data_IF_935816079687
#
_entry.id   IF_935816079687
#
_cell.length_a   1.000
_cell.length_b   1.000
_cell.length_c   1.000
_cell.angle_alpha   90.00
_cell.angle_beta   90.00
_cell.angle_gamma   90.00
#
_symmetry.space_group_name_H-M   'P 1'
#
loop_
_entity.id
_entity.type
_entity.pdbx_description
1 polymer ?
#
# COMPACT_ATOMS: atom_id res chain seq x y z
N UNK A 1 -5.01 21.40 16.59
CA UNK A 1 -6.68 21.65 15.77
C UNK A 1 -6.60 21.42 14.58
N UNK A 2 -7.59 20.20 14.32
CA UNK A 2 -7.53 19.92 13.09
C UNK A 2 -8.61 20.58 12.86
N UNK A 3 -8.59 21.14 11.28
CA UNK A 3 -9.86 21.81 10.46
C UNK A 3 -10.79 21.26 10.38
N UNK A 4 -11.20 19.77 10.18
CA UNK A 4 -11.94 18.44 10.77
C UNK A 4 -12.85 19.18 11.78
N UNK A 5 -12.55 19.54 12.62
CA UNK A 5 -13.04 19.39 14.23
C UNK A 5 -13.48 21.03 14.25
N UNK A 6 -13.84 21.80 13.11
CA UNK A 6 -14.12 23.23 13.32
C UNK A 6 -15.63 22.96 12.42
N UNK A 7 -15.88 22.08 11.44
CA UNK A 7 -16.89 22.14 10.69
C UNK A 7 -18.02 21.60 11.64
N UNK A 8 -17.75 20.85 12.84
CA UNK A 8 -18.70 20.25 13.54
C UNK A 8 -18.97 21.04 14.49
N UNK A 9 -18.39 22.76 14.96
CA UNK A 9 -18.48 23.48 16.00
C UNK A 9 -18.98 24.86 15.41
N UNK A 10 -18.74 25.95 16.52
CA UNK A 10 -19.79 26.86 16.08
C UNK A 10 -19.55 28.09 14.71
N UNK A 11 -20.38 28.63 13.99
CA UNK A 11 -20.14 29.46 13.19
C UNK A 11 -18.67 30.34 13.11
N UNK A 12 -18.50 31.36 14.35
CA UNK A 12 -17.67 31.88 14.64
C UNK A 12 -16.18 31.94 14.39
N UNK A 13 -15.60 30.36 15.12
CA UNK A 13 -14.16 29.80 14.75
C UNK A 13 -13.96 29.92 12.93
N UNK A 14 -14.58 29.33 12.14
CA UNK A 14 -14.29 29.50 10.76
C UNK A 14 -14.48 30.67 9.62
N UNK A 15 -15.12 31.41 10.48
CA UNK A 15 -15.25 32.58 9.87
C UNK A 15 -13.94 33.36 9.96
N UNK A 16 -13.59 33.65 11.29
CA UNK A 16 -12.36 34.18 11.83
C UNK A 16 -11.33 33.47 11.34
N UNK A 17 -11.52 32.27 11.07
CA UNK A 17 -10.25 31.75 10.72
C UNK A 17 -10.17 31.49 8.99
N UNK A 18 -11.06 31.66 7.98
CA UNK A 18 -10.88 32.00 7.02
C UNK A 18 -10.97 33.29 6.52
N UNK A 19 -10.85 34.30 7.75
CA UNK A 19 -10.59 35.76 7.54
C UNK A 19 -8.89 36.15 7.81
N UNK A 20 -8.47 35.42 8.63
CA UNK A 20 -7.35 35.65 8.57
C UNK A 20 -5.91 34.65 8.41
N UNK A 21 -6.38 34.15 7.15
CA UNK A 21 -5.81 32.40 6.62
C UNK A 21 -6.06 32.22 5.11
N UNK A 22 -5.06 32.37 4.01
CA UNK A 22 -5.41 31.66 3.05
C UNK A 22 -6.26 30.15 3.01
N UNK A 23 -7.56 30.72 3.30
CA UNK A 23 -8.37 29.67 3.77
C UNK A 23 -9.82 30.13 2.87
N UNK A 24 -10.24 28.67 2.67
CA UNK A 24 -11.96 28.68 2.11
C UNK A 24 -13.16 27.90 2.68
N UNK A 25 -14.06 27.87 2.89
CA UNK A 25 -15.15 26.93 3.52
C UNK A 25 -16.30 27.32 2.46
N UNK A 26 -16.67 25.91 2.05
CA UNK A 26 -17.90 26.61 1.21
C UNK A 26 -19.58 26.51 1.83
N UNK A 27 -20.06 26.86 1.06
CA UNK A 27 -21.66 27.66 2.10
C UNK A 27 -22.19 26.65 2.74
N UNK A 28 -22.14 25.08 2.98
CA UNK A 28 -22.79 24.17 3.85
C UNK A 28 -21.98 23.57 4.89
N UNK A 29 -20.73 24.38 4.99
CA UNK A 29 -19.78 24.06 5.60
C UNK A 29 -19.94 22.61 5.72
N UNK A 30 -19.74 21.67 4.57
CA UNK A 30 -19.41 20.59 4.88
C UNK A 30 -17.77 20.83 3.90
N UNK A 31 -16.95 21.36 3.39
CA UNK A 31 -15.89 21.09 3.36
C UNK A 31 -14.96 22.70 3.89
N UNK A 32 -13.54 22.72 3.72
CA UNK A 32 -13.03 23.83 4.35
C UNK A 32 -11.59 23.11 3.85
N UNK A 33 -10.67 24.54 3.09
CA UNK A 33 -9.84 24.72 2.23
C UNK A 33 -8.79 25.38 3.17
N UNK A 34 -7.46 25.14 3.48
CA UNK A 34 -6.29 25.95 3.76
C UNK A 34 -4.97 25.87 2.74
N UNK A 35 -4.02 27.01 2.71
CA UNK A 35 -3.04 26.61 2.56
C UNK A 35 -1.88 27.26 3.95
N UNK A 36 -1.77 26.48 4.59
CA UNK A 36 -0.86 26.70 5.61
C UNK A 36 0.64 26.91 5.57
N UNK A 37 1.57 27.63 6.30
CA UNK A 37 2.82 27.85 6.78
C UNK A 37 3.18 26.02 7.04
N UNK A 38 4.03 25.42 6.46
CA UNK A 38 4.48 24.04 7.10
C UNK A 38 5.68 24.00 7.48
N UNK A 39 6.48 22.78 7.97
CA UNK A 39 7.84 22.51 8.29
C UNK A 39 8.21 21.52 7.10
N UNK A 40 9.52 21.97 6.27
CA UNK A 40 9.80 21.17 5.14
C UNK A 40 9.60 19.40 4.88
N UNK A 41 9.72 19.04 6.32
CA UNK A 41 9.91 17.38 6.26
C UNK A 41 8.84 17.07 7.31
N UNK A 42 8.29 17.72 7.82
CA UNK A 42 6.91 17.60 8.94
C UNK A 42 5.84 18.62 8.72
N UNK A 43 4.39 17.91 8.69
CA UNK A 43 3.13 18.25 8.39
C UNK A 43 2.79 19.02 9.87
N UNK A 44 3.53 19.97 10.21
CA UNK A 44 3.84 20.72 11.37
C UNK A 44 3.92 21.96 11.32
N UNK A 45 3.92 23.55 12.17
CA UNK A 45 4.29 24.70 11.48
C UNK A 45 5.58 24.83 12.18
N UNK A 46 6.12 25.21 11.32
CA UNK A 46 7.56 25.91 11.44
C UNK A 46 7.72 26.72 12.57
N UNK A 47 8.99 26.62 13.19
CA UNK A 47 9.29 27.44 14.33
C UNK A 47 10.25 28.49 13.84
N UNK A 48 10.23 29.48 14.63
CA UNK A 48 10.81 30.66 14.17
C UNK A 48 12.44 30.78 13.64
N UNK A 49 12.96 30.87 12.48
CA UNK A 49 14.27 30.89 11.75
C UNK A 49 14.23 29.62 11.12
N UNK A 50 13.29 28.63 10.97
CA UNK A 50 13.48 27.40 10.08
C UNK A 50 12.93 27.28 8.93
N UNK A 51 13.36 27.17 7.36
CA UNK A 51 12.87 26.90 6.24
C UNK A 51 10.88 26.89 6.08
N UNK A 52 10.25 27.67 5.65
CA UNK A 52 9.15 27.19 5.01
C UNK A 52 8.42 26.82 3.95
N UNK A 53 7.77 25.78 4.15
CA UNK A 53 7.01 24.85 3.02
C UNK A 53 5.34 25.54 3.23
N UNK A 54 4.32 25.10 2.36
CA UNK A 54 3.38 25.25 2.58
C UNK A 54 2.58 23.86 2.49
N UNK A 55 1.67 23.62 3.07
CA UNK A 55 0.39 22.18 2.96
C UNK A 55 -0.82 22.87 2.99
N UNK A 56 -1.19 22.15 1.63
CA UNK A 56 -2.53 22.40 0.92
C UNK A 56 -3.64 21.33 2.27
N UNK A 57 -4.34 21.93 2.94
CA UNK A 57 -5.28 20.90 4.03
C UNK A 57 -6.75 21.24 3.69
N UNK A 58 -7.13 19.65 3.22
CA UNK A 58 -8.83 19.54 2.63
C UNK A 58 -9.60 19.04 4.07
N UNK A 59 -10.70 19.65 4.40
CA UNK A 59 -11.21 18.70 5.46
C UNK A 59 -12.75 19.26 5.29
N UNK A 60 -13.26 17.62 5.49
CA UNK A 60 -14.79 17.10 5.84
C UNK A 60 -14.99 16.72 6.83
N UNK A 61 -16.32 16.57 7.16
CA UNK A 61 -16.50 16.37 8.78
C UNK A 61 -15.67 14.84 9.15
N UNK A 62 -15.50 14.03 8.51
CA UNK A 62 -15.09 12.73 8.94
C UNK A 62 -13.52 12.70 8.35
N UNK A 63 -12.96 13.42 7.50
CA UNK A 63 -11.25 13.50 6.67
C UNK A 63 -11.25 14.65 6.70
N UNK A 64 -9.61 14.56 6.69
CA UNK A 64 -8.53 15.74 6.60
C UNK A 64 -7.68 14.98 6.03
N UNK A 65 -7.40 15.77 4.57
CA UNK A 65 -5.97 15.34 3.66
C UNK A 65 -5.29 16.77 3.96
N UNK A 66 -3.71 16.13 3.70
CA UNK A 66 -2.54 17.22 4.00
C UNK A 66 -1.42 16.53 2.86
N UNK A 67 -1.55 17.62 1.75
CA UNK A 67 -0.93 17.97 0.36
C UNK A 67 0.62 18.81 0.67
N UNK A 68 1.48 18.42 0.30
CA UNK A 68 2.57 19.17 0.57
C UNK A 68 2.91 20.42 -0.87
N UNK A 69 2.52 21.78 -0.96
CA UNK A 69 2.54 22.81 -2.35
C UNK A 69 4.05 23.01 -2.34
N UNK A 70 4.60 23.31 -3.86
CA UNK A 70 5.79 24.17 -4.14
C UNK A 70 5.87 24.98 -2.96
N UNK A 71 6.96 25.26 -2.17
CA UNK A 71 7.72 26.15 -1.77
C UNK A 71 8.14 27.44 -2.40
N UNK A 72 8.54 27.53 -3.31
CA UNK A 72 9.05 28.27 -4.37
C UNK A 72 7.46 29.32 -4.49
N UNK A 73 6.65 28.96 -4.77
CA UNK A 73 5.37 29.97 -4.66
C UNK A 73 4.63 30.42 -3.84
N UNK A 74 4.61 31.83 -3.75
CA UNK A 74 3.47 32.48 -2.77
C UNK A 74 1.94 32.02 -3.25
N UNK A 75 1.57 31.67 -1.98
CA UNK A 75 -0.09 31.53 -2.25
C UNK A 75 -0.92 32.62 -1.56
N UNK A 76 -1.62 33.50 -2.17
CA UNK A 76 -2.53 34.68 -1.89
C UNK A 76 -3.78 34.19 -1.45
N UNK A 77 -4.48 32.97 -2.37
CA UNK A 77 -5.76 33.33 -1.80
C UNK A 77 -6.09 31.53 -2.23
N UNK A 78 -7.59 30.63 -2.25
CA UNK A 78 -8.16 29.96 -1.76
C UNK A 78 -9.34 29.96 -2.32
N UNK A 79 -10.49 29.16 -3.24
CA UNK A 79 -11.69 28.98 -3.43
C UNK A 79 -11.89 27.89 -3.66
N UNK A 80 -13.11 27.20 -2.88
CA UNK A 80 -13.93 26.10 -3.44
C UNK A 80 -14.87 26.51 -4.09
N UNK A 81 -14.55 25.42 -5.66
CA UNK A 81 -15.03 25.56 -6.48
C UNK A 81 -16.07 24.64 -7.28
N UNK A 82 -16.21 23.26 -6.47
CA UNK A 82 -16.66 22.31 -6.77
C UNK A 82 -16.82 20.99 -5.65
N UNK A 83 -17.57 20.86 -5.10
CA UNK A 83 -17.46 19.80 -3.96
C UNK A 83 -17.91 17.76 -4.49
N UNK A 84 -18.44 18.07 -5.58
CA UNK A 84 -19.08 16.89 -6.85
C UNK A 84 -18.43 17.06 -8.22
N UNK A 85 -18.20 16.12 -8.78
CA UNK A 85 -17.56 14.54 -8.17
C UNK A 85 -16.70 14.47 -7.19
N UNK A 86 -15.88 15.79 -7.45
CA UNK A 86 -14.35 15.95 -6.39
C UNK A 86 -14.27 17.18 -6.09
N UNK A 87 -13.76 17.16 -5.04
CA UNK A 87 -13.14 18.29 -4.46
C UNK A 87 -12.77 19.79 -5.36
N UNK A 88 -13.03 20.83 -6.23
CA UNK A 88 -11.93 21.63 -6.80
C UNK A 88 -11.97 23.02 -6.24
N UNK A 89 -10.95 23.76 -6.78
CA UNK A 89 -9.94 24.53 -6.29
C UNK A 89 -9.57 25.87 -6.91
N UNK A 90 -10.03 26.74 -7.17
CA UNK A 90 -9.15 27.97 -7.37
C UNK A 90 -7.85 28.33 -6.36
N UNK A 91 -6.48 28.36 -6.76
CA UNK A 91 -5.38 28.73 -5.58
C UNK A 91 -5.27 30.21 -6.57
N UNK A 92 -5.07 31.38 -5.66
CA UNK A 92 -4.57 32.61 -6.29
C UNK A 92 -2.87 32.64 -5.43
N UNK A 93 -2.19 32.52 -7.09
CA UNK A 93 -0.68 32.92 -6.72
C UNK A 93 -0.33 34.15 -7.34
N UNK A 94 1.13 34.63 -6.57
CA UNK A 94 1.59 35.37 -7.48
C UNK A 94 2.18 35.26 -9.00
N UNK A 95 1.97 34.21 -9.60
CA UNK A 95 2.06 33.51 -10.99
C UNK A 95 0.63 33.43 -12.48
N UNK A 96 -0.25 33.88 -11.19
CA UNK A 96 -1.72 33.83 -11.78
C UNK A 96 -2.57 32.60 -11.07
N UNK A 97 -3.96 32.67 -11.24
CA UNK A 97 -5.13 31.59 -10.79
C UNK A 97 -4.43 30.04 -11.03
N UNK A 98 -4.17 28.90 -10.33
CA UNK A 98 -4.44 27.98 -10.43
C UNK A 98 -5.77 27.23 -10.35
N UNK A 99 -6.03 26.52 -11.47
CA UNK A 99 -7.33 25.40 -11.69
C UNK A 99 -7.03 24.16 -11.52
N UNK A 100 -7.49 23.45 -9.82
CA UNK A 100 -7.25 22.23 -9.57
C UNK A 100 -8.24 21.62 -8.93
N UNK A 101 -8.11 20.06 -8.35
CA UNK A 101 -9.07 19.67 -7.74
C UNK A 101 -8.23 19.03 -7.09
N UNK A 102 -9.37 17.77 -5.94
CA UNK A 102 -8.29 16.65 -5.35
C UNK A 102 -7.96 15.56 -6.31
N UNK A 103 -8.33 15.19 -7.14
CA UNK A 103 -7.91 14.20 -8.01
C UNK A 103 -6.35 14.42 -8.48
N UNK A 104 -6.10 15.74 -9.01
CA UNK A 104 -4.93 16.12 -9.01
C UNK A 104 -3.95 16.65 -8.35
N UNK A 105 -4.01 17.12 -7.21
CA UNK A 105 -3.17 17.52 -6.45
C UNK A 105 -2.50 16.46 -5.62
N UNK A 106 -3.50 14.58 -5.37
CA UNK A 106 -3.00 13.95 -5.17
C UNK A 106 -1.75 13.45 -5.85
N UNK A 107 -1.34 13.99 -7.07
CA UNK A 107 0.20 13.80 -7.73
C UNK A 107 1.01 14.14 -6.98
N UNK A 108 0.47 15.10 -6.05
CA UNK A 108 2.10 15.65 -5.30
C UNK A 108 1.91 14.68 -3.85
N UNK A 109 1.56 13.91 -3.52
CA UNK A 109 1.60 12.96 -1.95
C UNK A 109 2.84 12.30 -2.45
N UNK A 110 3.48 11.59 -3.17
CA UNK A 110 4.96 11.18 -3.11
C UNK A 110 5.57 12.18 -1.99
N UNK A 111 6.02 11.17 -1.17
CA UNK A 111 6.75 11.32 0.05
C UNK A 111 8.17 11.69 -0.06
N UNK A 112 8.91 11.22 -1.14
CA UNK A 112 10.27 11.79 -1.40
C UNK A 112 10.29 12.86 -2.88
N UNK A 113 9.09 13.49 -3.34
CA UNK A 113 9.30 14.43 -4.35
C UNK A 113 10.28 15.73 -4.48
N UNK A 114 10.74 15.63 -5.28
CA UNK A 114 11.73 17.09 -5.55
C UNK A 114 10.72 18.06 -6.21
N UNK A 115 11.59 19.38 -5.60
CA UNK A 115 10.68 20.54 -5.73
C UNK A 115 10.83 20.94 -6.73
N UNK A 116 11.63 20.41 -7.89
CA UNK A 116 11.38 21.14 -9.41
C UNK A 116 10.07 20.05 -9.91
N UNK A 117 10.29 18.51 -9.68
CA UNK A 117 9.45 18.04 -10.20
C UNK A 117 8.03 18.43 -9.35
N UNK A 118 7.97 18.61 -8.37
CA UNK A 118 6.78 19.14 -7.71
C UNK A 118 6.03 20.40 -7.56
N UNK A 119 6.70 21.34 -8.24
CA UNK A 119 6.46 22.53 -9.35
C UNK A 119 6.16 22.71 -10.55
N UNK A 120 6.80 21.47 -11.55
CA UNK A 120 6.38 21.01 -12.67
C UNK A 120 5.01 20.68 -12.89
N UNK A 121 4.94 19.45 -11.66
CA UNK A 121 3.17 18.67 -11.45
C UNK A 121 2.00 20.14 -11.12
N UNK A 122 2.92 20.69 -10.26
CA UNK A 122 1.71 21.86 -9.74
C UNK A 122 1.41 23.00 -10.89
N UNK A 123 1.74 23.30 -11.47
CA UNK A 123 1.94 23.98 -12.98
C UNK A 123 1.36 23.28 -14.20
N UNK A 124 1.09 22.15 -14.13
CA UNK A 124 0.00 21.28 -14.83
C UNK A 124 -1.27 20.84 -14.99
N UNK A 125 -1.75 21.53 -13.62
CA UNK A 125 -3.14 21.24 -12.93
C UNK A 125 -3.47 22.05 -13.81
N UNK A 126 -5.07 21.62 -14.34
CA UNK A 126 -5.86 21.70 -15.22
C UNK A 126 -7.35 22.37 -14.53
N UNK A 127 -7.07 21.64 -13.74
CA UNK A 127 -8.50 21.22 -12.72
C UNK A 127 -9.60 20.49 -13.52
N UNK A 128 -9.22 19.56 -14.12
CA UNK A 128 -10.16 18.76 -15.53
C UNK A 128 -10.25 17.32 -14.43
N UNK A 129 -11.56 17.48 -13.97
CA UNK A 129 -11.59 15.83 -13.60
C UNK A 129 -11.48 14.93 -14.49
N UNK A 130 -10.87 13.53 -14.61
CA UNK A 130 -11.01 12.84 -15.23
C UNK A 130 -11.92 11.22 -14.11
N UNK A 131 -12.85 11.52 -15.09
CA UNK A 131 -13.58 10.03 -14.55
C UNK A 131 -12.49 9.08 -14.02
N UNK A 132 -13.10 8.58 -12.73
CA UNK A 132 -12.28 6.61 -12.98
C UNK A 132 -12.53 5.74 -13.76
N UNK A 133 -11.70 5.40 -14.51
CA UNK A 133 -12.10 4.16 -15.70
C UNK A 133 -13.03 3.41 -14.48
N UNK A 134 -14.31 3.00 -15.15
CA UNK A 134 -14.90 1.56 -14.03
C UNK A 134 -13.77 0.41 -14.29
N UNK A 135 -13.82 -0.13 -13.26
CA UNK A 135 -13.18 -1.35 -13.80
C UNK A 135 -13.78 -1.95 -14.05
N UNK A 136 -13.28 -2.79 -15.13
CA UNK A 136 -14.06 -3.97 -15.78
C UNK A 136 -14.68 -4.92 -15.10
N UNK A 137 -15.73 -5.50 -14.61
CA UNK A 137 -16.03 -6.55 -13.76
C UNK A 137 -15.57 -7.77 -13.88
N UNK A 138 -14.31 -8.16 -13.18
CA UNK A 138 -13.83 -9.11 -12.83
C UNK A 138 -14.55 -10.52 -13.21
N UNK A 139 -14.25 -10.92 -14.05
CA UNK A 139 -14.97 -12.52 -14.36
C UNK A 139 -14.32 -13.65 -14.15
N UNK A 140 -14.92 -15.20 -13.38
CA UNK A 140 -14.42 -16.16 -14.06
C UNK A 140 -13.73 -16.36 -14.84
N UNK A 141 -12.50 -17.40 -14.62
CA UNK A 141 -11.64 -18.09 -15.99
C UNK A 141 -10.93 -19.17 -15.17
N UNK A 142 -10.88 -20.01 -16.37
CA UNK A 142 -10.29 -21.44 -15.63
C UNK A 142 -8.90 -21.27 -15.82
N UNK A 143 -8.29 -22.58 -14.99
CA UNK A 143 -6.91 -22.64 -15.40
C UNK A 143 -6.79 -24.49 -15.19
N UNK A 144 -5.98 -24.78 -15.57
CA UNK A 144 -5.72 -26.56 -15.49
C UNK A 144 -5.71 -26.79 -14.55
N UNK A 145 -4.60 -26.30 -12.61
CA UNK A 145 -4.20 -26.70 -12.09
C UNK A 145 -5.12 -26.33 -11.04
N UNK A 146 -6.10 -24.72 -10.88
CA UNK A 146 -6.49 -24.43 -10.04
C UNK A 146 -8.14 -24.32 -9.81
N UNK A 147 -8.00 -25.20 -11.55
CA UNK A 147 -9.78 -25.12 -11.90
C UNK A 147 -10.39 -24.09 -12.16
N UNK A 148 -11.79 -23.53 -12.07
CA UNK A 148 -12.47 -22.56 -12.62
C UNK A 148 -12.41 -21.30 -11.28
N UNK A 149 -11.42 -20.45 -11.43
CA UNK A 149 -11.50 -19.17 -10.42
C UNK A 149 -12.30 -18.08 -10.24
N UNK A 150 -13.52 -17.61 -9.16
CA UNK A 150 -14.01 -17.02 -8.92
C UNK A 150 -13.79 -15.65 -8.53
N UNK A 151 -14.25 -14.70 -9.10
CA UNK A 151 -13.41 -13.03 -8.84
C UNK A 151 -14.30 -12.96 -6.70
N UNK A 152 -13.82 -12.50 -6.34
CA UNK A 152 -14.50 -11.63 -4.86
C UNK A 152 -15.61 -10.97 -5.23
N UNK A 153 -16.10 -10.55 -4.17
CA UNK A 153 -17.24 -10.16 -3.93
C UNK A 153 -17.02 -8.19 -4.89
N UNK A 154 -15.83 -8.03 -4.55
CA UNK A 154 -14.90 -6.58 -4.95
C UNK A 154 -14.26 -6.68 -6.25
N UNK A 155 -14.20 -7.50 -6.69
CA UNK A 155 -13.56 -7.95 -8.02
C UNK A 155 -12.13 -7.58 -8.56
N UNK A 156 -11.73 -7.78 -7.23
CA UNK A 156 -9.82 -7.16 -6.46
C UNK A 156 -9.29 -8.80 -6.65
N UNK A 157 -10.23 -9.85 -6.22
CA UNK A 157 -9.11 -11.23 -6.28
C UNK A 157 -9.66 -12.25 -6.57
N UNK A 158 -9.39 -13.23 -6.93
CA UNK A 158 -9.66 -14.70 -7.24
C UNK A 158 -9.59 -15.76 -6.64
N UNK A 159 -10.36 -16.35 -6.28
CA UNK A 159 -9.95 -17.21 -5.56
C UNK A 159 -10.38 -18.99 -6.18
N UNK A 160 -9.50 -19.51 -5.78
CA UNK A 160 -9.83 -21.20 -6.10
C UNK A 160 -9.83 -21.78 -4.92
N UNK A 161 -10.73 -23.27 -5.28
CA UNK A 161 -11.27 -24.06 -4.55
C UNK A 161 -9.58 -24.92 -3.40
N UNK A 162 -9.50 -24.83 -2.54
CA UNK A 162 -8.38 -25.30 -1.13
C UNK A 162 -7.64 -26.46 -2.06
N UNK A 163 -6.18 -26.37 -2.18
CA UNK A 163 -5.51 -27.68 -2.86
C UNK A 163 -4.42 -28.22 -2.01
N UNK A 164 -4.75 -29.40 -2.18
CA UNK A 164 -3.12 -30.35 -1.37
C UNK A 164 -2.39 -29.87 -1.64
N UNK A 165 -1.12 -29.34 -0.73
CA UNK A 165 0.28 -28.80 -0.74
C UNK A 165 1.12 -29.72 -0.41
N UNK A 166 1.82 -30.63 -0.84
CA UNK A 166 2.55 -31.68 -0.78
C UNK A 166 3.83 -31.33 -0.08
N UNK A 167 4.73 -29.89 -0.25
CA UNK A 167 5.22 -29.64 0.80
C UNK A 167 5.36 -29.27 2.11
N UNK A 168 3.84 -29.58 2.72
CA UNK A 168 3.14 -29.18 3.99
C UNK A 168 2.29 -30.77 3.93
N UNK A 169 2.97 -31.60 3.59
CA UNK A 169 2.64 -33.24 3.44
C UNK A 169 0.86 -33.15 3.29
N UNK A 170 0.61 -32.22 2.15
CA UNK A 170 -1.01 -32.45 1.99
C UNK A 170 -1.81 -31.60 2.52
N UNK A 171 -1.09 -30.56 3.03
CA UNK A 171 -2.19 -29.86 3.98
C UNK A 171 -2.78 -29.21 2.92
N UNK A 172 -4.39 -28.84 3.28
CA UNK A 172 -5.12 -28.24 2.51
C UNK A 172 -5.34 -26.87 2.47
N UNK A 173 -4.94 -25.97 1.40
CA UNK A 173 -4.63 -24.64 1.59
C UNK A 173 -5.76 -23.91 0.62
N UNK A 174 -6.11 -22.64 1.09
CA UNK A 174 -7.04 -22.13 0.59
C UNK A 174 -5.85 -21.37 -0.53
N UNK A 175 -6.77 -20.94 -1.80
CA UNK A 175 -5.69 -20.25 -3.08
C UNK A 175 -6.05 -18.69 -3.60
N UNK A 176 -5.62 -17.56 -3.20
CA UNK A 176 -5.78 -16.18 -3.95
C UNK A 176 -5.23 -15.32 -4.47
N UNK A 177 -5.48 -15.49 -5.61
CA UNK A 177 -4.67 -14.72 -6.93
C UNK A 177 -4.58 -13.22 -7.11
N UNK A 178 -4.14 -12.17 -7.09
CA UNK A 178 -4.27 -10.81 -7.07
C UNK A 178 -3.92 -10.13 -8.71
N UNK A 179 -4.08 -9.15 -9.11
CA UNK A 179 -3.41 -8.89 -10.66
C UNK A 179 -3.45 -9.88 -11.20
N UNK A 180 -4.33 -10.46 -11.86
CA UNK A 180 -4.15 -11.65 -12.39
C UNK A 180 -5.47 -11.36 -13.52
N UNK A 181 -5.27 -12.22 -15.32
CA UNK A 181 -6.45 -12.60 -15.67
C UNK A 181 -6.17 -13.97 -16.48
N UNK A 182 -7.66 -13.63 -17.48
CA UNK A 182 -7.29 -15.05 -18.09
C UNK A 182 -6.21 -15.11 -19.18
N UNK A 183 -5.39 -14.36 -19.48
CA UNK A 183 -4.28 -14.15 -20.24
C UNK A 183 -3.10 -15.18 -19.42
N UNK A 184 -3.14 -14.76 -18.30
CA UNK A 184 -2.03 -15.04 -17.12
C UNK A 184 -2.09 -16.64 -16.94
N UNK A 185 -3.63 -17.47 -17.60
CA UNK A 185 -3.70 -18.55 -16.96
C UNK A 185 -2.79 -19.73 -17.09
N UNK A 186 -2.14 -19.95 -18.23
CA UNK A 186 -0.71 -20.91 -18.45
C UNK A 186 0.72 -20.44 -17.94
N UNK A 187 1.11 -19.20 -17.56
CA UNK A 187 1.76 -19.26 -16.49
C UNK A 187 1.55 -19.61 -14.77
N UNK A 188 0.62 -18.89 -14.77
CA UNK A 188 -0.46 -20.21 -13.37
C UNK A 188 -0.35 -21.04 -13.36
N UNK A 189 -0.58 -21.70 -14.07
CA UNK A 189 -0.24 -23.00 -14.72
C UNK A 189 1.24 -23.95 -13.92
N UNK A 190 1.74 -23.43 -15.19
CA UNK A 190 3.25 -23.54 -15.15
C UNK A 190 3.88 -23.36 -13.43
N UNK A 191 3.64 -22.26 -12.84
CA UNK A 191 4.24 -22.15 -11.23
C UNK A 191 3.35 -22.92 -10.56
N UNK A 192 2.33 -23.06 -10.52
CA UNK A 192 1.37 -23.98 -9.75
C UNK A 192 1.62 -25.58 -9.83
N UNK A 193 2.02 -25.73 -11.20
CA UNK A 193 2.63 -27.36 -11.27
C UNK A 193 3.96 -27.83 -10.90
N UNK A 194 5.08 -26.67 -10.72
CA UNK A 194 6.01 -26.72 -10.55
C UNK A 194 6.16 -26.47 -8.58
N UNK A 195 5.34 -25.85 -8.12
CA UNK A 195 5.19 -26.02 -6.76
C UNK A 195 4.83 -26.63 -5.95
N UNK A 196 3.53 -27.93 -6.56
CA UNK A 196 2.97 -28.48 -6.45
C UNK A 196 3.96 -30.15 -6.32
N UNK A 197 5.09 -30.08 -6.62
CA UNK A 197 6.14 -30.92 -7.42
C UNK A 197 7.05 -30.85 -6.04
N UNK A 198 7.07 -30.06 -5.31
CA UNK A 198 7.81 -29.23 -3.93
C UNK A 198 7.21 -30.15 -2.53
N UNK A 199 7.93 -30.57 -2.15
CA UNK A 199 7.84 -31.59 -0.95
C UNK A 199 8.65 -31.59 0.47
N UNK A 200 8.60 -32.68 1.22
CA UNK A 200 8.90 -32.33 2.39
C UNK A 200 10.45 -32.21 2.36
N UNK A 201 11.03 -32.89 1.04
CA UNK A 201 12.77 -32.43 0.72
C UNK A 201 12.88 -30.90 0.30
N UNK A 202 11.93 -30.63 0.13
CA UNK A 202 12.23 -29.10 -0.20
C UNK A 202 11.48 -28.21 0.85
N UNK A 203 10.81 -28.26 1.80
CA UNK A 203 10.78 -28.25 2.72
C UNK A 203 11.75 -28.32 3.72
N UNK A 204 12.20 -28.84 4.39
CA UNK A 204 13.83 -29.26 5.06
C UNK A 204 14.98 -28.59 4.24
N UNK A 205 15.17 -28.13 2.63
CA UNK A 205 16.04 -27.13 2.24
C UNK A 205 15.64 -25.61 2.13
N UNK A 206 14.00 -25.35 2.33
CA UNK A 206 14.18 -23.96 2.88
C UNK A 206 13.99 -23.98 4.32
N UNK A 207 14.10 -24.40 5.31
CA UNK A 207 14.10 -24.54 6.64
C UNK A 207 15.60 -23.67 7.36
N UNK A 208 16.51 -23.72 6.67
CA UNK A 208 17.65 -22.72 7.05
C UNK A 208 16.77 -21.23 6.68
N UNK A 209 16.60 -20.94 6.01
CA UNK A 209 15.90 -19.73 5.38
C UNK A 209 14.96 -18.94 6.40
N UNK A 210 13.99 -20.27 6.79
CA UNK A 210 12.92 -19.56 7.87
C UNK A 210 13.06 -19.34 9.22
N UNK A 211 14.29 -20.78 9.48
CA UNK A 211 15.39 -20.52 10.88
C UNK A 211 16.10 -19.04 10.91
N UNK A 212 16.71 -18.26 9.74
CA UNK A 212 16.89 -17.29 9.98
C UNK A 212 16.71 -16.01 10.15
N UNK A 213 15.36 -16.10 9.37
CA UNK A 213 14.12 -14.85 9.62
C UNK A 213 13.59 -15.02 10.80
N UNK A 214 13.63 -16.06 11.54
CA UNK A 214 13.16 -16.38 13.07
C UNK A 214 14.14 -16.06 13.95
N UNK A 215 15.56 -16.01 13.75
CA UNK A 215 16.89 -15.92 14.56
C UNK A 215 17.19 -14.54 14.58
N UNK A 216 16.89 -13.29 13.46
CA UNK A 216 16.84 -12.17 12.65
C UNK A 216 16.09 -11.50 13.87
N UNK A 217 14.66 -12.26 13.71
CA UNK A 217 13.59 -11.14 14.55
C UNK A 217 14.00 -11.37 15.89
N UNK A 218 14.49 -12.34 16.68
CA UNK A 218 14.75 -12.99 18.43
C UNK A 218 15.78 -11.73 18.29
N UNK A 219 16.70 -11.25 17.69
CA UNK A 219 17.94 -10.86 17.64
C UNK A 219 17.26 -9.15 18.49
N UNK A 220 16.32 -8.55 17.65
CA UNK A 220 16.12 -7.08 17.50
C UNK A 220 15.30 -7.12 18.64
N UNK A 221 14.55 -8.18 19.51
CA UNK A 221 13.67 -8.04 20.82
C UNK A 221 14.53 -8.47 22.16
N UNK A 222 13.80 -7.99 23.48
CA UNK A 222 14.52 -8.84 24.45
C UNK A 222 13.26 -9.92 24.31
N UNK A 223 14.15 -10.98 25.04
CA UNK A 223 13.39 -12.45 24.78
C UNK A 223 12.78 -12.15 26.13
N UNK A 224 11.23 -12.28 26.16
CA UNK A 224 10.97 -12.64 27.81
C UNK A 224 10.23 -13.84 28.45
N UNK A 225 9.93 -15.06 27.43
CA UNK A 225 9.70 -16.00 27.47
C UNK A 225 10.13 -16.82 27.70
N UNK A 226 10.31 -18.31 28.31
CA UNK A 226 10.76 -19.69 27.75
C UNK A 226 11.19 -20.39 26.87
N UNK A 227 9.70 -19.84 26.41
CA UNK A 227 9.95 -20.06 24.34
C UNK A 227 10.82 -19.23 23.25
N UNK A 228 10.32 -18.24 23.93
CA UNK A 228 11.20 -17.15 23.17
C UNK A 228 12.72 -17.76 22.90
N UNK A 229 13.53 -18.45 24.13
CA UNK A 229 14.69 -18.97 24.49
C UNK A 229 15.14 -20.20 24.23
N UNK A 230 14.04 -20.93 23.76
CA UNK A 230 13.93 -21.99 23.32
C UNK A 230 14.29 -21.97 21.91
N UNK A 231 13.52 -21.30 20.89
CA UNK A 231 13.17 -21.08 19.52
C UNK A 231 14.97 -19.88 19.78
N UNK A 232 14.62 -19.33 19.83
CA UNK A 232 16.35 -18.86 19.57
C UNK A 232 17.51 -19.48 19.72
N UNK A 233 17.47 -20.66 21.15
CA UNK A 233 18.46 -21.66 21.13
C UNK A 233 18.41 -23.16 19.75
N UNK A 234 17.15 -22.65 18.73
CA UNK A 234 17.40 -24.11 17.67
C UNK A 234 18.55 -23.96 16.97
N UNK A 235 19.18 -25.35 16.88
CA UNK A 235 20.32 -25.37 15.70
C UNK A 235 20.46 -26.33 14.58
N UNK A 236 19.10 -27.09 14.55
CA UNK A 236 18.37 -28.00 13.47
C UNK A 236 17.53 -27.20 12.71
N UNK A 237 17.71 -26.57 11.45
CA UNK A 237 16.89 -25.52 10.26
C UNK A 237 15.22 -26.52 10.75
N UNK A 238 15.49 -27.70 10.41
CA UNK A 238 14.41 -28.92 10.44
C UNK A 238 13.27 -28.58 11.89
N UNK A 239 14.10 -28.47 13.06
CA UNK A 239 12.79 -28.27 13.72
C UNK A 239 12.34 -26.46 14.12
N UNK A 240 12.37 -25.89 12.98
CA UNK A 240 11.77 -24.29 13.00
C UNK A 240 10.12 -24.98 12.54
N UNK A 241 9.66 -25.98 11.82
CA UNK A 241 8.33 -25.98 11.08
C UNK A 241 7.39 -26.22 12.57
N UNK A 242 7.40 -27.12 13.62
CA UNK A 242 6.04 -26.85 14.45
C UNK A 242 5.53 -25.38 15.27
N UNK A 243 6.86 -24.14 14.54
CA UNK A 243 6.75 -23.17 15.18
C UNK A 243 5.98 -22.02 13.41
N UNK A 244 5.26 -22.51 13.10
CA UNK A 244 4.81 -22.39 11.57
C UNK A 244 3.75 -22.95 11.23
N UNK A 245 3.05 -21.94 10.81
CA UNK A 245 1.13 -22.49 10.83
C UNK A 245 0.74 -21.62 8.99
N UNK A 246 0.99 -22.30 8.08
CA UNK A 246 0.87 -21.75 6.94
C UNK A 246 -0.98 -21.83 6.81
N UNK A 247 -1.32 -20.85 6.59
CA UNK A 247 -2.75 -20.43 6.26
C UNK A 247 -3.84 -20.62 4.71
N UNK A 248 -2.35 -20.22 4.11
CA UNK A 248 -3.13 -19.65 2.03
C UNK A 248 -1.92 -19.96 1.12
N UNK A 249 -2.20 -19.91 -0.02
CA UNK A 249 -1.17 -19.41 -1.13
C UNK A 249 -1.66 -18.28 -1.71
N UNK A 250 -0.67 -17.04 -1.85
CA UNK A 250 -1.20 -16.10 -2.65
C UNK A 250 -0.65 -16.43 -4.25
N UNK A 251 -0.68 -15.98 -4.87
CA UNK A 251 -0.56 -16.11 -6.46
C UNK A 251 -0.18 -14.45 -6.88
N UNK A 252 0.89 -13.92 -7.07
CA UNK A 252 1.08 -12.84 -7.54
C UNK A 252 1.85 -12.41 -8.87
N UNK A 253 1.67 -11.82 -9.62
CA UNK A 253 2.20 -11.83 -10.50
C UNK A 253 3.03 -10.21 -10.56
N UNK A 254 4.52 -10.68 -10.93
CA UNK A 254 5.22 -9.52 -11.14
C UNK A 254 5.51 -9.43 -12.60
N UNK A 255 5.30 -8.11 -12.82
CA UNK A 255 5.16 -7.39 -14.41
C UNK A 255 6.34 -7.42 -14.42
N UNK A 256 7.53 -7.31 -13.66
CA UNK A 256 8.77 -6.84 -14.00
C UNK A 256 9.16 -5.54 -13.63
N UNK A 257 10.08 -4.89 -13.59
CA UNK A 257 10.82 -3.52 -13.73
C UNK A 257 10.00 -2.75 -14.32
N UNK A 258 9.56 -1.25 -13.65
CA UNK A 258 8.97 -0.23 -14.64
C UNK A 258 9.72 0.13 -15.05
N UNK A 259 11.10 -0.04 -15.67
CA UNK A 259 11.98 -0.07 -16.53
C UNK A 259 12.10 -0.91 -17.32
N UNK A 260 11.50 -2.04 -17.07
CA UNK A 260 11.34 -3.04 -18.62
C UNK A 260 12.62 -4.54 -18.63
N UNK A 261 13.34 -3.97 -17.23
CA UNK A 261 14.74 -4.84 -16.96
C UNK A 261 14.29 -6.44 -16.24
N UNK A 262 13.25 -7.00 -16.16
CA UNK A 262 13.04 -8.24 -15.18
C UNK A 262 11.66 -8.77 -16.59
N UNK A 263 12.07 -9.91 -16.75
CA UNK A 263 11.16 -10.91 -17.11
C UNK A 263 9.89 -11.15 -16.15
N UNK A 264 8.47 -11.06 -17.19
CA UNK A 264 7.26 -11.40 -15.79
C UNK A 264 7.46 -12.49 -15.71
N UNK A 265 7.20 -12.66 -13.81
CA UNK A 265 7.06 -13.66 -13.30
C UNK A 265 5.62 -14.02 -12.46
N UNK A 266 5.53 -15.04 -11.80
CA UNK A 266 4.29 -15.49 -11.32
C UNK A 266 5.01 -16.49 -9.94
N UNK A 267 4.46 -15.34 -8.93
CA UNK A 267 5.44 -15.71 -7.89
C UNK A 267 4.08 -16.48 -6.68
N UNK A 268 4.10 -17.72 -6.26
CA UNK A 268 3.24 -18.56 -5.32
C UNK A 268 4.51 -18.50 -4.03
N UNK A 269 3.18 -17.52 -3.08
CA UNK A 269 3.50 -17.05 -1.88
C UNK A 269 3.17 -18.17 -0.94
N UNK A 270 3.56 -18.79 0.24
CA UNK A 270 2.61 -18.77 1.85
C UNK A 270 2.51 -17.95 2.25
N UNK A 271 1.65 -17.77 2.46
CA UNK A 271 1.27 -16.85 3.77
C UNK A 271 1.03 -17.59 5.25
N UNK A 272 1.76 -17.45 6.35
CA UNK A 272 1.98 -18.09 7.29
C UNK A 272 1.75 -17.37 8.48
N UNK A 273 1.22 -17.93 9.85
CA UNK A 273 1.82 -17.60 10.93
C UNK A 273 2.84 -18.08 11.04
N UNK A 274 3.35 -17.47 12.25
CA UNK A 274 4.67 -18.13 12.95
C UNK A 274 4.66 -17.78 14.72
N UNK A 275 5.19 -18.54 15.40
CA UNK A 275 5.45 -18.08 16.99
C UNK A 275 6.22 -16.77 17.01
N UNK A 276 7.31 -16.41 16.66
CA UNK A 276 8.24 -15.13 16.60
C UNK A 276 7.06 -13.70 16.24
N UNK A 277 6.75 -14.03 15.31
CA UNK A 277 6.48 -12.60 15.05
C UNK A 277 4.39 -12.58 14.54
N UNK A 278 3.73 -12.51 15.71
CA UNK A 278 2.54 -12.97 15.44
C UNK A 278 1.54 -11.54 15.17
N UNK A 279 2.47 -10.67 14.93
CA UNK A 279 1.42 -9.16 14.02
C UNK A 279 1.76 -9.27 12.50
N UNK A 280 3.11 -9.70 12.03
CA UNK A 280 2.86 -9.64 10.60
C UNK A 280 3.12 -11.08 10.00
N UNK A 281 3.40 -12.32 10.86
CA UNK A 281 3.79 -13.23 10.39
C UNK A 281 4.87 -13.82 9.35
N UNK A 282 5.01 -14.86 8.90
CA UNK A 282 5.66 -15.62 7.66
C UNK A 282 5.26 -15.32 6.22
N UNK A 283 6.03 -15.00 5.59
CA UNK A 283 6.11 -15.03 3.87
C UNK A 283 6.80 -16.21 3.38
N UNK A 284 6.63 -17.25 2.81
CA UNK A 284 7.79 -17.81 1.73
C UNK A 284 7.85 -18.12 0.10
N UNK A 285 8.32 -17.23 -0.42
CA UNK A 285 8.03 -16.99 -2.11
C UNK A 285 8.99 -17.67 -2.18
N UNK A 286 8.05 -18.45 -3.81
CA UNK A 286 8.61 -19.05 -4.79
C UNK A 286 9.01 -18.42 -6.21
N UNK A 287 9.58 -17.70 -6.95
CA UNK A 287 9.36 -17.34 -8.08
C UNK A 287 8.98 -18.62 -9.15
N UNK A 288 8.06 -18.67 -10.04
CA UNK A 288 7.52 -19.56 -10.96
C UNK A 288 7.24 -20.90 -10.06
N UNK A 289 6.61 -20.62 -8.97
CA UNK A 289 6.59 -21.89 -8.34
C UNK A 289 7.85 -23.18 -7.96
N UNK A 290 8.80 -22.95 -8.70
CA UNK A 290 10.06 -23.40 -8.42
C UNK A 290 11.46 -23.26 -7.79
N UNK A 291 11.76 -22.00 -7.35
CA UNK A 291 12.70 -20.98 -6.70
C UNK A 291 12.36 -20.09 -5.63
N UNK A 292 12.98 -20.97 -4.45
CA UNK A 292 12.67 -19.86 -3.06
C UNK A 292 13.68 -18.67 -3.56
N UNK A 293 12.46 -17.69 -3.52
CA UNK A 293 13.39 -16.36 -3.68
C UNK A 293 13.53 -15.14 -2.73
N UNK A 294 12.33 -15.90 -1.16
CA UNK A 294 12.65 -14.91 -0.51
C UNK A 294 11.51 -15.43 0.86
N UNK A 295 12.22 -15.31 2.25
CA UNK A 295 11.75 -15.63 3.48
C UNK A 295 11.33 -14.20 4.11
N UNK A 296 10.62 -13.59 4.30
CA UNK A 296 10.28 -12.48 5.40
C UNK A 296 8.93 -12.21 5.81
N UNK A 297 8.65 -11.33 6.09
CA UNK A 297 7.16 -10.75 7.18
C UNK A 297 6.43 -10.33 5.95
N UNK A 298 4.89 -10.73 6.54
CA UNK A 298 4.09 -10.90 5.22
C UNK A 298 3.77 -9.63 4.89
N UNK A 299 4.33 -8.32 4.84
CA UNK A 299 4.55 -7.10 5.08
C UNK A 299 5.40 -6.56 3.55
N UNK A 300 6.32 -7.77 3.22
CA UNK A 300 7.73 -7.21 2.27
C UNK A 300 6.42 -7.42 0.82
N UNK A 301 7.30 -6.97 -0.28
CA UNK A 301 7.14 -7.50 -1.49
C UNK A 301 7.55 -8.44 -2.12
N UNK A 302 7.20 -8.74 -3.29
CA UNK A 302 7.25 -10.36 -3.34
C UNK A 302 9.10 -10.96 -4.27
N UNK A 303 9.44 -9.56 -3.97
CA UNK A 303 10.96 -9.79 -4.81
C UNK A 303 12.19 -9.57 -3.98
N UNK A 304 13.34 -9.96 -4.34
CA UNK A 304 14.31 -10.04 -3.42
C UNK A 304 14.90 -9.08 -2.79
#
# INVERSE_FOLDING_TARGET
MLLRDMLGGPPEPIDAFVRDHVAACNADRTALAAILPSHPKWFSTPESGEDVSYVLVVARPLAESRIRLPAAIQYLGIRITALDPVISFEIDTTEGTVKTNMQEVRALCKLDMAEEERLRIFRSFTGRYVPPVPRTKAVPFDTRTLGTLQPDEYGDFWEAEPIAVPFFDGLSLPVQLMDVSAADASAIDAAMENFLRLNAQDRSRAAPAVLENCQNFLSMIDLTTEADHAMAALTDPDAIWPYVDCQSIDIVKDEGDSDGVGEPSIHVVLTCNCEWEPEHGLQIVYRNGERLTRVSEQDGHVRE
#
